data_IF_760071637705
#
_entry.id   IF_760071637705
#
_cell.length_a   1.000
_cell.length_b   1.000
_cell.length_c   1.000
_cell.angle_alpha   90.00
_cell.angle_beta   90.00
_cell.angle_gamma   90.00
#
_symmetry.space_group_name_H-M   'P 1'
#
loop_
_entity.id
_entity.type
_entity.pdbx_description
1 polymer ?
#
# COMPACT_ATOMS: atom_id res chain seq x y z
N UNK A 1 2.72 16.92 25.39
CA UNK A 1 3.42 16.92 24.42
C UNK A 1 2.56 16.05 23.16
N UNK A 2 2.27 16.25 22.10
CA UNK A 2 2.01 15.67 20.91
C UNK A 2 2.93 15.30 20.04
N UNK A 3 2.38 14.81 18.69
CA UNK A 3 3.66 14.31 17.70
C UNK A 3 2.47 15.25 16.58
N UNK A 4 3.86 15.49 15.56
CA UNK A 4 3.80 16.29 14.04
C UNK A 4 3.78 15.40 13.25
N UNK A 5 3.32 15.66 11.77
CA UNK A 5 4.58 15.13 10.46
C UNK A 5 2.96 15.86 9.22
N UNK A 6 4.10 15.95 8.31
CA UNK A 6 2.84 16.41 6.98
C UNK A 6 1.50 15.82 6.48
N UNK A 7 1.15 16.70 6.40
CA UNK A 7 -0.90 16.87 6.19
C UNK A 7 -1.70 16.97 8.04
N UNK A 8 -1.00 17.08 8.69
CA UNK A 8 -1.39 17.70 10.07
C UNK A 8 -1.55 18.93 10.64
N UNK A 9 -1.17 19.83 9.53
CA UNK A 9 -0.80 21.15 9.66
C UNK A 9 -2.17 22.28 9.96
N UNK A 10 -3.33 21.26 9.71
CA UNK A 10 -4.72 22.26 10.35
C UNK A 10 -4.51 21.86 12.24
N UNK A 11 -3.63 20.91 12.66
CA UNK A 11 -3.64 20.92 13.96
C UNK A 11 -2.79 21.81 14.91
N UNK A 12 -1.72 22.87 14.04
CA UNK A 12 -0.64 23.56 14.36
C UNK A 12 -1.33 24.40 15.17
N UNK A 13 -0.95 25.42 16.40
CA UNK A 13 -1.60 26.66 17.01
C UNK A 13 -0.50 27.37 16.74
N UNK A 14 -0.38 28.56 16.42
CA UNK A 14 0.74 29.60 16.24
C UNK A 14 1.87 29.56 17.80
N UNK A 15 1.78 29.17 18.81
CA UNK A 15 2.15 28.96 19.94
C UNK A 15 3.36 27.93 20.04
N UNK A 16 2.94 26.42 19.44
CA UNK A 16 3.22 25.59 18.96
C UNK A 16 4.51 25.22 18.88
N UNK A 17 5.94 25.09 18.87
CA UNK A 17 6.90 24.55 18.81
C UNK A 17 7.09 23.31 18.10
N UNK A 18 7.48 22.51 16.75
CA UNK A 18 7.59 21.32 16.50
C UNK A 18 9.24 21.11 16.24
N UNK A 19 10.16 19.90 16.65
CA UNK A 19 11.17 19.90 16.14
C UNK A 19 10.68 18.40 15.44
N UNK A 20 11.91 18.44 14.19
CA UNK A 20 11.93 17.65 13.26
C UNK A 20 12.39 16.60 13.90
N UNK A 21 12.22 15.27 13.11
CA UNK A 21 13.11 14.17 13.33
C UNK A 21 14.49 13.73 13.37
N UNK A 22 15.06 14.98 12.95
CA UNK A 22 16.28 14.92 13.27
C UNK A 22 17.05 16.06 14.43
N UNK A 23 16.08 16.24 15.05
CA UNK A 23 16.21 16.70 16.54
C UNK A 23 16.08 18.79 16.15
N UNK A 24 15.99 18.78 15.29
CA UNK A 24 16.23 20.12 14.98
C UNK A 24 14.81 21.11 14.95
N UNK A 25 14.96 22.52 15.65
CA UNK A 25 14.02 23.23 15.35
C UNK A 25 12.88 23.45 14.00
N UNK A 26 11.47 23.11 13.91
CA UNK A 26 10.51 23.07 12.68
C UNK A 26 9.59 24.22 12.69
N UNK A 27 9.35 25.11 11.49
CA UNK A 27 8.21 26.03 11.06
C UNK A 27 8.48 25.15 9.92
N UNK A 28 6.43 25.46 9.85
CA UNK A 28 5.84 25.80 8.02
C UNK A 28 5.80 27.12 7.23
N UNK A 29 6.50 26.39 6.30
CA UNK A 29 6.84 27.56 5.20
C UNK A 29 8.44 27.80 5.68
N UNK A 30 8.83 28.03 6.43
CA UNK A 30 10.10 28.36 7.08
C UNK A 30 11.34 27.11 6.30
N UNK A 31 10.95 25.84 7.09
CA UNK A 31 12.42 24.80 7.21
C UNK A 31 11.42 24.08 5.79
N UNK A 32 13.04 23.56 5.08
CA UNK A 32 13.35 23.74 4.02
C UNK A 32 12.79 22.14 3.53
N UNK A 33 13.58 21.03 5.13
CA UNK A 33 13.24 19.61 5.20
C UNK A 33 11.77 19.47 5.81
N UNK A 34 11.01 18.03 5.84
CA UNK A 34 10.02 17.65 6.53
C UNK A 34 10.39 17.56 7.72
N UNK A 35 8.90 18.11 8.72
CA UNK A 35 8.97 17.87 9.69
C UNK A 35 9.15 16.10 10.55
N UNK A 36 8.79 15.60 9.54
CA UNK A 36 8.70 14.07 9.91
C UNK A 36 9.48 13.18 8.91
N UNK A 37 10.41 12.16 8.89
CA UNK A 37 10.74 11.22 8.01
C UNK A 37 9.75 10.63 7.18
N UNK A 38 9.74 10.58 5.62
CA UNK A 38 8.51 10.11 4.72
C UNK A 38 8.22 8.95 4.73
N UNK A 39 8.87 8.11 5.41
CA UNK A 39 8.73 6.80 5.82
C UNK A 39 8.15 6.49 7.64
N UNK A 40 7.78 7.73 8.53
CA UNK A 40 7.74 7.71 10.04
C UNK A 40 6.36 6.58 9.94
N UNK A 41 6.72 5.80 10.94
CA UNK A 41 5.62 5.23 11.47
C UNK A 41 5.05 5.31 12.91
N UNK A 42 3.63 5.04 13.16
CA UNK A 42 2.98 4.63 14.21
C UNK A 42 3.41 3.22 14.21
N UNK A 43 3.15 2.54 15.64
CA UNK A 43 2.59 1.03 16.15
C UNK A 43 1.84 1.47 17.49
N UNK A 44 0.71 0.45 17.34
CA UNK A 44 -0.32 0.69 17.75
C UNK A 44 -1.31 -0.76 17.36
N UNK A 45 -1.36 -1.37 18.84
CA UNK A 45 -2.23 -2.19 18.96
C UNK A 45 -3.45 -2.43 17.61
N UNK A 46 -4.07 -3.61 17.02
CA UNK A 46 -4.61 -3.89 16.07
C UNK A 46 -6.48 -3.53 17.39
N UNK A 47 -6.04 -4.17 18.09
CA UNK A 47 -7.49 -4.20 18.76
C UNK A 47 -7.78 -2.61 19.49
N UNK A 48 -7.31 -1.71 19.10
CA UNK A 48 -7.62 -0.32 19.71
C UNK A 48 -7.95 0.22 18.22
N UNK A 49 -8.17 -0.02 17.32
CA UNK A 49 -8.91 0.16 15.58
C UNK A 49 -10.39 0.17 16.20
N UNK A 50 -11.33 1.28 16.18
CA UNK A 50 -12.56 1.37 16.62
C UNK A 50 -13.54 0.89 15.86
N UNK A 51 -13.21 0.58 14.19
CA UNK A 51 -13.52 -0.26 13.39
C UNK A 51 -13.02 -1.50 13.43
N UNK A 52 -12.30 -2.17 13.88
CA UNK A 52 -12.05 -3.61 13.89
C UNK A 52 -13.04 -4.56 13.56
N UNK A 53 -12.93 -5.16 12.81
CA UNK A 53 -13.55 -6.37 12.26
C UNK A 53 -13.88 -7.46 13.79
N UNK A 54 -14.93 -7.51 14.02
CA UNK A 54 -15.19 -8.67 15.06
C UNK A 54 -14.59 -9.87 14.84
N UNK A 55 -14.33 -10.75 13.87
CA UNK A 55 -13.85 -12.21 13.62
C UNK A 55 -12.29 -11.76 13.17
N UNK A 56 -11.51 -10.31 13.04
CA UNK A 56 -10.21 -10.35 12.63
C UNK A 56 -9.30 -11.10 13.07
N UNK A 57 -9.46 -12.00 14.62
CA UNK A 57 -8.33 -13.14 14.98
C UNK A 57 -9.43 -14.83 14.10
N UNK A 58 -10.41 -14.60 14.08
CA UNK A 58 -11.17 -16.07 13.45
C UNK A 58 -10.19 -16.80 12.45
N UNK A 59 -9.88 -18.11 12.71
CA UNK A 59 -8.98 -18.75 12.26
C UNK A 59 -9.56 -19.42 10.41
N UNK A 60 -10.86 -19.09 10.92
CA UNK A 60 -11.39 -19.53 9.45
C UNK A 60 -11.50 -18.27 8.21
N UNK A 61 -11.60 -17.39 8.40
CA UNK A 61 -11.83 -15.89 7.28
C UNK A 61 -11.64 -16.72 6.31
N UNK A 62 -12.74 -16.23 5.29
CA UNK A 62 -13.21 -16.91 4.13
C UNK A 62 -12.65 -15.61 3.20
N UNK A 63 -12.57 -15.05 1.76
CA UNK A 63 -12.44 -14.33 0.84
C UNK A 63 -13.28 -14.95 -0.37
N UNK A 64 -13.82 -13.51 -0.80
CA UNK A 64 -15.06 -13.36 -1.86
C UNK A 64 -14.20 -12.68 -2.86
N UNK A 65 -13.68 -11.83 -2.85
CA UNK A 65 -12.57 -10.75 -3.98
C UNK A 65 -11.13 -10.74 -3.32
N UNK A 66 -10.37 -10.67 -4.59
CA UNK A 66 -8.98 -9.92 -4.42
C UNK A 66 -9.12 -8.67 -5.39
N UNK A 67 -8.36 -7.72 -4.70
CA UNK A 67 -7.80 -6.17 -5.24
C UNK A 67 -6.76 -6.49 -5.37
N UNK A 68 -6.45 -5.80 -7.04
CA UNK A 68 -4.69 -5.59 -6.97
C UNK A 68 -5.03 -4.12 -7.21
N UNK A 69 -3.94 -2.86 -7.21
CA UNK A 69 -3.94 -1.73 -7.23
C UNK A 69 -2.46 -1.06 -7.24
N UNK A 70 -2.19 -0.07 -8.13
CA UNK A 70 -0.72 0.80 -7.66
C UNK A 70 -1.14 1.95 -8.56
N UNK A 71 -0.19 2.82 -7.95
CA UNK A 71 -0.09 4.21 -8.63
C UNK A 71 0.23 4.21 -9.90
N UNK A 72 -0.72 4.77 -10.81
CA UNK A 72 -0.71 4.76 -11.91
C UNK A 72 -1.66 6.11 -12.62
N UNK A 73 -0.64 7.23 -12.82
CA UNK A 73 -1.14 8.73 -13.08
C UNK A 73 -1.84 8.78 -14.69
N UNK A 74 -1.77 7.58 -15.36
CA UNK A 74 -2.17 7.72 -16.96
C UNK A 74 -2.60 6.54 -17.28
N UNK A 75 -3.69 6.12 -17.97
CA UNK A 75 -4.25 4.68 -18.64
C UNK A 75 -4.80 4.14 -17.90
N UNK A 76 -4.65 3.73 -16.69
CA UNK A 76 -5.22 2.68 -16.00
C UNK A 76 -7.16 3.19 -15.47
N UNK A 77 -8.34 2.71 -15.66
CA UNK A 77 -9.45 3.08 -15.21
C UNK A 77 -9.32 2.96 -13.30
N UNK A 78 -10.15 3.52 -13.13
CA UNK A 78 -10.46 3.95 -11.83
C UNK A 78 -10.63 1.97 -11.06
N UNK A 79 -11.28 1.26 -11.99
CA UNK A 79 -11.85 0.13 -11.41
C UNK A 79 -11.72 -0.91 -12.89
N UNK A 80 -11.30 -2.04 -12.74
CA UNK A 80 -11.90 -3.24 -13.53
C UNK A 80 -11.61 -4.84 -13.10
N UNK A 81 -12.80 -5.23 -13.18
CA UNK A 81 -12.96 -6.62 -13.67
C UNK A 81 -11.93 -7.75 -14.25
N UNK A 82 -11.38 -8.83 -13.81
CA UNK A 82 -11.02 -10.12 -14.53
C UNK A 82 -12.22 -10.69 -14.58
N UNK A 83 -12.19 -11.15 -16.34
CA UNK A 83 -12.62 -12.26 -17.22
C UNK A 83 -12.85 -13.57 -16.44
N UNK A 84 -11.56 -14.01 -15.81
CA UNK A 84 -11.69 -15.56 -15.75
C UNK A 84 -10.16 -15.02 -14.51
N UNK A 85 -10.09 -16.39 -13.45
CA UNK A 85 -8.79 -16.32 -12.67
C UNK A 85 -7.56 -16.25 -13.28
N UNK A 86 -7.33 -16.97 -14.09
CA UNK A 86 -5.86 -16.96 -15.08
C UNK A 86 -6.13 -15.33 -15.62
N UNK A 87 -6.97 -14.84 -15.81
CA UNK A 87 -6.85 -13.22 -16.47
C UNK A 87 -6.96 -12.08 -15.31
N UNK A 88 -7.24 -12.98 -14.16
CA UNK A 88 -6.43 -11.98 -12.90
C UNK A 88 -5.15 -12.14 -12.14
N UNK A 89 -4.85 -13.29 -12.44
CA UNK A 89 -3.36 -14.00 -11.70
C UNK A 89 -2.45 -12.84 -12.85
N UNK A 90 -2.67 -13.22 -14.53
CA UNK A 90 -2.17 -11.64 -15.31
C UNK A 90 -2.08 -10.55 -15.04
N UNK A 91 -3.28 -10.19 -14.31
CA UNK A 91 -3.37 -9.12 -14.26
C UNK A 91 -2.29 -8.54 -12.61
N UNK A 92 -2.53 -9.30 -11.56
CA UNK A 92 -1.66 -9.14 -10.42
C UNK A 92 -0.26 -9.51 -10.73
N UNK A 93 0.35 -11.16 -11.79
CA UNK A 93 1.33 -9.99 -12.68
C UNK A 93 2.20 -8.78 -13.15
N UNK A 94 1.11 -8.48 -13.86
CA UNK A 94 1.42 -7.14 -14.87
C UNK A 94 1.52 -5.86 -13.65
N UNK A 95 0.92 -5.84 -12.68
CA UNK A 95 0.96 -4.94 -11.79
C UNK A 95 2.01 -4.07 -12.03
N UNK A 96 2.02 -2.76 -12.02
CA UNK A 96 3.10 -1.58 -12.00
C UNK A 96 2.27 -0.43 -10.70
N UNK A 97 3.71 0.32 -10.52
CA UNK A 97 3.14 1.50 -9.60
C UNK A 97 4.41 2.48 -9.39
N UNK A 98 3.92 3.73 -9.35
CA UNK A 98 5.25 4.43 -9.14
C UNK A 98 5.73 4.27 -7.79
N UNK A 99 7.03 4.59 -7.53
CA UNK A 99 7.79 4.59 -6.27
C UNK A 99 7.58 5.27 -5.37
N UNK A 100 7.65 4.62 -4.03
CA UNK A 100 7.17 5.41 -2.95
C UNK A 100 8.19 5.20 -1.76
N UNK A 101 8.44 6.11 -1.38
CA UNK A 101 9.34 6.68 -0.30
C UNK A 101 9.45 5.49 0.89
N UNK A 102 9.01 4.00 0.48
CA UNK A 102 8.78 3.10 1.39
C UNK A 102 10.18 2.12 0.97
N UNK A 103 10.68 2.44 -0.23
CA UNK A 103 12.19 1.95 -0.60
C UNK A 103 13.28 2.58 -1.27
N UNK A 104 14.33 1.67 -1.37
CA UNK A 104 15.69 3.44 -1.71
C UNK A 104 15.06 3.38 -2.93
N UNK A 105 14.21 3.14 -3.82
CA UNK A 105 14.47 3.78 -5.15
C UNK A 105 13.65 5.45 -5.44
N UNK A 106 14.79 6.27 -5.48
CA UNK A 106 14.22 8.11 -5.62
C UNK A 106 13.49 8.11 -7.13
N UNK A 107 12.55 8.76 -6.86
CA UNK A 107 12.00 9.36 -7.56
C UNK A 107 10.71 9.07 -7.87
N UNK A 108 9.80 9.64 -9.00
CA UNK A 108 8.43 9.00 -9.42
C UNK A 108 8.22 7.72 -10.42
N UNK A 109 9.12 6.95 -11.13
CA UNK A 109 9.41 6.08 -11.67
C UNK A 109 8.46 5.05 -11.71
N UNK A 110 7.66 4.64 -13.04
CA UNK A 110 6.75 3.69 -12.93
C UNK A 110 7.75 2.37 -12.97
N UNK A 111 7.00 1.44 -11.74
CA UNK A 111 7.85 -0.47 -11.58
C UNK A 111 6.74 -0.67 -11.83
N UNK A 112 7.53 -2.34 -12.03
CA UNK A 112 6.70 -3.33 -12.04
C UNK A 112 7.02 -3.72 -10.26
N UNK A 113 5.56 -4.38 -9.88
CA UNK A 113 5.36 -4.97 -8.54
C UNK A 113 4.41 -6.02 -8.84
N UNK A 114 4.70 -6.93 -8.76
CA UNK A 114 3.81 -8.24 -9.28
C UNK A 114 2.98 -8.53 -8.51
N UNK A 115 1.71 -8.60 -8.20
CA UNK A 115 1.06 -8.82 -6.73
C UNK A 115 1.58 -7.80 -5.55
N UNK A 116 2.05 -7.14 -5.74
CA UNK A 116 3.05 -6.05 -4.41
C UNK A 116 3.90 -6.89 -3.60
N UNK A 117 4.56 -7.98 -4.50
CA UNK A 117 5.12 -9.01 -3.59
C UNK A 117 6.73 -8.91 -3.96
N UNK A 118 6.65 -7.79 -5.21
CA UNK A 118 8.54 -7.72 -5.64
C UNK A 118 9.65 -8.01 -4.74
N UNK A 119 9.46 -7.27 -3.14
CA UNK A 119 10.66 -6.93 -2.59
C UNK A 119 10.18 -7.75 -1.72
N UNK A 120 8.69 -9.00 -1.71
CA UNK A 120 9.51 -10.21 -0.62
C UNK A 120 9.14 -11.73 -1.11
N UNK A 121 9.44 -11.88 -2.33
CA UNK A 121 9.45 -13.08 -3.12
C UNK A 121 10.67 -14.04 -2.23
N UNK A 122 9.84 -15.07 -1.16
CA UNK A 122 10.70 -16.17 -0.62
C UNK A 122 10.87 -17.17 -1.55
N UNK A 123 10.71 -17.39 -3.21
CA UNK A 123 11.17 -18.12 -4.04
C UNK A 123 10.78 -17.83 -5.45
N UNK A 124 11.18 -18.37 -6.30
CA UNK A 124 11.40 -18.63 -7.76
C UNK A 124 9.53 -17.72 -8.31
N UNK A 125 9.66 -16.48 -8.68
CA UNK A 125 8.45 -15.74 -8.97
C UNK A 125 7.65 -16.79 -10.25
N UNK A 126 8.06 -17.71 -11.00
CA UNK A 126 7.38 -17.73 -12.14
C UNK A 126 7.09 -19.35 -11.37
N UNK A 127 7.50 -19.76 -10.52
CA UNK A 127 7.07 -20.87 -9.54
C UNK A 127 5.93 -20.56 -8.82
N UNK A 128 5.58 -19.07 -8.35
CA UNK A 128 4.97 -18.12 -7.84
C UNK A 128 3.58 -18.17 -8.53
N UNK A 129 3.68 -17.63 -9.68
CA UNK A 129 2.61 -17.69 -10.57
C UNK A 129 2.08 -19.13 -10.72
N UNK A 130 2.83 -19.62 -11.40
CA UNK A 130 2.12 -21.76 -11.21
C UNK A 130 1.41 -21.88 -10.27
N UNK A 131 1.91 -21.23 -9.15
CA UNK A 131 1.21 -21.68 -7.44
C UNK A 131 -0.43 -21.28 -7.90
N UNK A 132 -0.11 -19.78 -7.65
CA UNK A 132 -1.79 -19.34 -8.12
C UNK A 132 -2.87 -19.41 -9.10
N UNK A 133 -2.05 -19.81 -10.29
CA UNK A 133 -3.08 -20.61 -11.26
C UNK A 133 -3.12 -22.15 -10.75
N UNK A 134 -2.08 -22.93 -10.06
CA UNK A 134 -3.13 -24.23 -9.45
C UNK A 134 -3.92 -24.08 -8.65
N UNK A 135 -4.14 -22.82 -7.99
CA UNK A 135 -5.58 -22.39 -7.06
C UNK A 135 -6.96 -22.95 -7.91
N UNK A 136 -6.67 -22.41 -8.77
CA UNK A 136 -8.18 -22.86 -9.78
C UNK A 136 -8.91 -24.21 -9.48
N UNK A 137 -8.23 -25.10 -9.74
CA UNK A 137 -8.52 -26.68 -9.46
C UNK A 137 -8.62 -27.37 -8.15
N UNK A 138 -8.57 -26.10 -7.50
CA UNK A 138 -8.77 -26.84 -5.38
C UNK A 138 -9.80 -26.12 -5.26
N UNK A 139 -10.84 -25.58 -5.56
CA UNK A 139 -12.03 -25.01 -5.07
C UNK A 139 -12.79 -23.51 -5.54
N UNK A 140 -13.37 -23.31 -5.26
CA UNK A 140 -13.96 -21.85 -5.50
C UNK A 140 -13.32 -20.65 -5.51
N UNK A 141 -12.53 -20.21 -6.00
CA UNK A 141 -11.68 -18.65 -6.24
C UNK A 141 -12.23 -18.01 -6.05
N UNK A 142 -11.71 -16.36 -5.74
CA UNK A 142 -12.47 -15.30 -5.87
C UNK A 142 -12.57 -14.69 -6.66
N UNK A 143 -13.87 -13.68 -7.19
CA UNK A 143 -13.28 -12.84 -8.24
C UNK A 143 -11.93 -11.69 -7.98
N UNK A 144 -11.53 -11.61 -9.14
CA UNK A 144 -9.90 -10.40 -9.23
C UNK A 144 -10.18 -8.81 -9.60
N UNK A 145 -10.25 -8.00 -9.27
CA UNK A 145 -10.63 -6.62 -9.33
C UNK A 145 -8.88 -6.29 -9.63
N UNK A 146 -8.75 -4.64 -10.63
CA UNK A 146 -7.55 -4.21 -10.21
C UNK A 146 -8.10 -2.66 -10.26
N UNK A 147 -7.81 -2.12 -8.85
CA UNK A 147 -8.12 -0.71 -9.05
C UNK A 147 -6.99 0.30 -9.13
N UNK A 148 -7.88 1.66 -9.42
CA UNK A 148 -6.47 2.92 -9.04
C UNK A 148 -6.86 4.59 -9.12
N UNK A 149 -6.44 4.79 -7.53
CA UNK A 149 -7.09 5.63 -6.96
C UNK A 149 -6.21 7.09 -7.34
N UNK A 150 -5.14 6.53 -8.41
CA UNK A 150 -3.92 7.92 -8.77
C UNK A 150 -4.13 8.17 -10.09
N UNK A 151 -5.04 8.11 -10.75
CA UNK A 151 -5.21 8.90 -11.84
C UNK A 151 -4.81 10.28 -11.87
#
# INVERSE_FOLDING_TARGET
RGVFWEGLEKTLTPDIKVTDWRGQPWQKGVSKAPSAHPNSRFCTPASQCPNIDPAWEDPEGPISAIIFGGRRPVGVPLIYEANSWTHGVFIGAAMRSESTAAAEHKGKIIMHDPFAMRPFFGYNFGHYLKHWLSMESKGTVPQIFHVNWFV
#
